data_IF_260908207483
#
_entry.id   IF_260908207483
#
_cell.length_a   1.000
_cell.length_b   1.000
_cell.length_c   1.000
_cell.angle_alpha   90.00
_cell.angle_beta   90.00
_cell.angle_gamma   90.00
#
_symmetry.space_group_name_H-M   'P 1'
#
loop_
_entity.id
_entity.type
_entity.pdbx_description
1 polymer ?
#
# COMPACT_ATOMS: atom_id res chain seq x y z
N UNK A 1 -13.75 8.28 3.65
CA UNK A 1 -12.76 8.85 3.54
C UNK A 1 -11.61 8.50 3.81
N UNK A 2 -11.11 7.80 5.14
CA UNK A 2 -9.90 6.72 5.47
C UNK A 2 -9.48 5.92 4.14
N UNK A 3 -10.47 5.26 3.63
CA UNK A 3 -9.34 4.16 2.74
C UNK A 3 -9.11 4.90 1.18
N UNK A 4 -9.63 6.41 1.32
CA UNK A 4 -8.73 7.18 0.16
C UNK A 4 -7.00 7.54 0.73
N UNK A 5 -6.93 8.13 1.90
CA UNK A 5 -6.20 8.05 2.67
C UNK A 5 -4.75 7.02 2.71
N UNK A 6 -5.88 5.58 2.61
CA UNK A 6 -4.47 4.61 2.53
C UNK A 6 -3.88 4.34 1.09
N UNK A 7 -5.08 4.74 0.32
CA UNK A 7 -4.80 4.09 -1.13
C UNK A 7 -3.26 5.25 -1.92
N UNK A 8 -3.54 6.48 -1.02
CA UNK A 8 -2.77 7.43 -1.20
C UNK A 8 -0.80 7.34 -0.82
N UNK A 9 -1.34 6.37 0.44
CA UNK A 9 0.14 6.16 1.39
C UNK A 9 0.79 5.19 0.35
N UNK A 10 0.48 3.94 -0.35
CA UNK A 10 0.52 3.11 -0.84
C UNK A 10 1.05 3.66 -2.23
N UNK A 11 0.65 4.29 -3.23
CA UNK A 11 1.09 5.17 -4.39
C UNK A 11 2.07 6.30 -4.22
N UNK A 12 2.58 6.71 -2.89
CA UNK A 12 3.99 7.21 -2.64
C UNK A 12 4.74 6.36 -2.36
N UNK A 13 4.66 5.42 -1.69
CA UNK A 13 5.08 4.42 -1.34
C UNK A 13 6.21 3.74 -2.61
N UNK A 14 5.15 3.24 -3.80
CA UNK A 14 5.72 2.69 -4.51
C UNK A 14 6.00 3.63 -5.68
N UNK A 15 5.83 4.85 -6.07
CA UNK A 15 6.62 5.99 -6.60
C UNK A 15 7.94 6.36 -6.06
N UNK A 16 8.12 6.42 -4.69
CA UNK A 16 9.71 6.33 -3.86
C UNK A 16 10.22 5.35 -4.01
N UNK A 17 10.01 3.96 -4.50
CA UNK A 17 10.36 2.88 -4.63
C UNK A 17 11.39 2.86 -5.82
N UNK A 18 10.43 3.14 -7.19
CA UNK A 18 10.79 3.17 -8.56
C UNK A 18 11.78 4.24 -8.14
N UNK A 19 11.42 5.64 -7.82
CA UNK A 19 12.41 6.29 -8.25
C UNK A 19 14.29 5.52 -7.84
N UNK A 20 13.87 5.05 -6.74
CA UNK A 20 15.43 4.33 -5.74
C UNK A 20 15.88 2.98 -7.18
N UNK A 21 14.64 2.56 -7.94
CA UNK A 21 15.36 1.28 -8.74
C UNK A 21 15.93 2.07 -9.78
N UNK A 22 15.37 2.95 -10.18
CA UNK A 22 16.08 3.94 -11.06
C UNK A 22 17.41 4.50 -11.27
N UNK A 23 17.96 4.75 -9.43
CA UNK A 23 19.19 5.31 -9.16
C UNK A 23 20.09 4.10 -8.38
N UNK A 24 19.25 2.63 -9.30
CA UNK A 24 20.45 1.39 -8.27
C UNK A 24 19.86 1.39 -7.06
N UNK A 25 19.21 2.00 -6.43
CA UNK A 25 19.86 1.86 -4.95
C UNK A 25 18.65 1.11 -4.25
N UNK A 26 17.59 0.03 -5.44
CA UNK A 26 17.06 -1.08 -4.91
C UNK A 26 16.68 -1.72 -5.78
N UNK A 27 16.22 -3.00 -5.61
CA UNK A 27 16.12 -4.44 -5.99
C UNK A 27 14.35 -3.95 -6.80
N UNK A 28 14.52 -4.83 -8.05
CA UNK A 28 12.91 -4.69 -8.29
C UNK A 28 12.20 -6.09 -6.98
N UNK A 29 12.83 -7.16 -6.78
CA UNK A 29 12.16 -7.51 -5.04
C UNK A 29 11.77 -6.69 -4.64
N UNK A 30 12.85 -5.45 -4.16
CA UNK A 30 12.39 -4.58 -2.80
C UNK A 30 10.63 -4.01 -3.18
N UNK A 31 10.71 -3.15 -4.62
CA UNK A 31 9.82 -3.31 -4.62
C UNK A 31 8.42 -4.09 -4.72
N UNK A 32 8.61 -5.13 -5.49
CA UNK A 32 7.74 -6.36 -5.13
C UNK A 32 7.32 -6.53 -3.51
N UNK A 33 8.14 -6.08 -2.49
CA UNK A 33 7.68 -6.77 -1.38
C UNK A 33 7.29 -5.53 -1.21
N UNK A 34 7.22 -4.08 -1.11
CA UNK A 34 6.81 -2.80 -0.86
C UNK A 34 5.27 -2.61 -1.29
N UNK A 35 5.07 -3.49 -2.66
CA UNK A 35 3.81 -3.36 -3.39
C UNK A 35 2.91 -4.62 -2.60
N UNK A 36 3.25 -5.63 -2.44
CA UNK A 36 2.67 -6.70 -1.43
C UNK A 36 2.17 -6.21 0.19
N UNK A 37 3.24 -5.43 0.29
CA UNK A 37 2.84 -5.01 2.38
C UNK A 37 1.55 -4.20 1.79
N UNK A 38 1.14 -3.40 0.86
CA UNK A 38 0.49 -2.07 0.47
C UNK A 38 -0.69 -2.91 -0.05
N UNK A 39 -0.52 -4.30 -0.51
CA UNK A 39 -1.98 -4.59 -0.94
C UNK A 39 -2.47 -5.56 0.61
N UNK A 40 -1.53 -5.96 1.61
CA UNK A 40 -1.86 -6.61 2.45
C UNK A 40 -2.67 -5.01 3.70
N UNK A 41 -2.47 -4.54 3.59
CA UNK A 41 -2.81 -3.00 4.16
C UNK A 41 -4.19 -2.60 3.71
N UNK A 42 -4.02 -2.62 2.47
CA UNK A 42 -5.90 -2.51 2.01
C UNK A 42 -6.46 -3.43 2.13
N UNK A 43 -6.60 -5.11 2.08
CA UNK A 43 -7.16 -5.59 2.62
C UNK A 43 -7.81 -5.70 3.89
N UNK A 44 -6.60 -5.49 4.82
CA UNK A 44 -6.74 -4.89 6.51
C UNK A 44 -8.07 -3.99 6.65
N UNK A 45 -7.64 -3.16 5.78
CA UNK A 45 -8.66 -1.56 5.92
C UNK A 45 -10.30 -1.78 5.45
N UNK A 46 -9.87 -3.16 4.52
CA UNK A 46 -11.74 -3.36 4.21
C UNK A 46 -12.20 -4.27 4.94
N UNK A 47 -11.61 -5.03 5.44
CA UNK A 47 -11.82 -6.36 6.50
C UNK A 47 -12.42 -5.71 7.36
N UNK A 48 -11.92 -4.31 8.40
CA UNK A 48 -12.34 -3.56 8.99
C UNK A 48 -13.47 -2.79 8.86
N UNK A 49 -13.70 -2.52 7.43
CA UNK A 49 -14.49 -1.40 7.37
C UNK A 49 -16.04 -2.13 7.36
N UNK A 50 -15.55 -3.34 6.63
CA UNK A 50 -17.02 -4.29 6.63
C UNK A 50 -17.67 -4.76 8.02
N UNK A 51 -16.61 -5.31 8.79
CA UNK A 51 -16.94 -5.44 10.02
C UNK A 51 -17.65 -3.91 10.62
N UNK A 52 -16.80 -2.73 10.69
CA UNK A 52 -17.86 -1.70 11.46
C UNK A 52 -19.49 -1.64 10.57
N UNK A 53 -19.64 -1.65 9.20
CA UNK A 53 -20.21 -1.50 8.85
C UNK A 53 -21.56 -2.85 8.67
N UNK A 54 -20.58 -3.36 9.47
CA UNK A 54 -21.81 -4.85 9.76
C UNK A 54 -22.62 -4.53 10.94
N UNK A 55 -21.83 -3.56 11.82
CA UNK A 55 -22.16 -3.64 13.07
C UNK A 55 -22.73 -2.16 13.31
N UNK A 56 -23.31 -1.22 12.46
CA UNK A 56 -23.74 -0.38 12.11
C UNK A 56 -25.36 -0.84 11.04
#
# INVERSE_FOLDING_TARGET
MICAIAFIVVVISCVGTYHKIGDGKASWFDFGVRVVVGAIMIVLCIYFLNKAVTII
#
